data_IF_376685102711
#
_entry.id   IF_376685102711
#
_cell.length_a   1.000
_cell.length_b   1.000
_cell.length_c   1.000
_cell.angle_alpha   90.00
_cell.angle_beta   90.00
_cell.angle_gamma   90.00
#
_symmetry.space_group_name_H-M   'P 1'
#
loop_
_entity.id
_entity.type
_entity.pdbx_description
1 polymer ?
#
# COMPACT_ATOMS: atom_id res chain seq x y z
N UNK A 1 24.47 -16.21 50.89
CA UNK A 1 25.72 -16.23 49.44
C UNK A 1 25.24 -15.38 48.31
N UNK A 2 25.41 -14.51 47.78
CA UNK A 2 24.82 -13.56 46.99
C UNK A 2 25.65 -13.70 45.80
N UNK A 3 25.33 -14.40 44.26
CA UNK A 3 26.29 -14.57 43.53
C UNK A 3 25.70 -13.42 42.58
N UNK A 4 27.00 -12.61 42.14
CA UNK A 4 26.88 -11.33 41.17
C UNK A 4 27.14 -12.06 40.15
N UNK A 5 26.33 -12.15 38.91
CA UNK A 5 27.09 -11.95 37.64
C UNK A 5 28.02 -11.22 36.94
N UNK A 6 28.98 -11.98 36.45
CA UNK A 6 29.55 -10.51 35.61
C UNK A 6 29.13 -10.14 34.30
N UNK A 7 28.82 -8.22 34.60
CA UNK A 7 28.22 -7.50 33.66
C UNK A 7 29.53 -7.47 32.47
N UNK A 8 29.24 -7.89 31.50
CA UNK A 8 30.43 -8.07 30.70
C UNK A 8 29.87 -6.98 29.25
N UNK A 9 30.28 -5.77 29.00
CA UNK A 9 29.76 -5.21 28.29
C UNK A 9 30.16 -5.44 27.01
N UNK A 10 27.92 -5.54 26.20
CA UNK A 10 28.44 -5.83 24.90
C UNK A 10 28.48 -4.56 24.25
N UNK A 11 29.66 -4.94 23.71
CA UNK A 11 30.24 -4.50 22.17
C UNK A 11 29.22 -4.47 21.76
N UNK A 12 28.70 -3.60 21.22
CA UNK A 12 27.45 -3.23 20.23
C UNK A 12 28.46 -2.88 19.19
N UNK A 13 28.26 -4.32 18.03
CA UNK A 13 28.73 -3.91 16.44
C UNK A 13 28.54 -2.51 15.90
N UNK A 14 29.47 -2.02 15.67
CA UNK A 14 29.40 -0.92 14.73
C UNK A 14 28.18 -0.85 13.79
N UNK A 15 27.31 -0.03 13.69
CA UNK A 15 25.92 0.09 12.49
C UNK A 15 26.38 -0.11 11.53
N UNK A 16 26.32 -1.00 10.37
CA UNK A 16 27.03 -1.14 8.89
C UNK A 16 27.03 0.33 8.65
N UNK A 17 27.64 1.13 8.20
CA UNK A 17 27.68 2.55 7.66
C UNK A 17 27.67 2.46 5.94
N UNK A 18 26.10 1.71 5.75
CA UNK A 18 26.24 1.79 4.42
C UNK A 18 26.50 2.94 3.56
N UNK A 19 27.36 3.26 2.44
CA UNK A 19 27.47 4.50 2.11
C UNK A 19 26.39 4.64 1.41
N UNK A 20 26.16 5.87 1.99
CA UNK A 20 24.79 7.16 1.94
C UNK A 20 24.88 7.83 0.88
N UNK A 21 25.57 7.08 -0.86
CA UNK A 21 25.78 7.81 -1.81
C UNK A 21 24.40 8.32 -2.25
N UNK A 22 24.42 9.68 -2.46
CA UNK A 22 23.25 9.86 -3.68
C UNK A 22 23.86 9.62 -4.80
N UNK A 23 24.11 8.61 -5.42
CA UNK A 23 24.93 8.82 -6.69
C UNK A 23 23.44 8.73 -7.48
N UNK A 24 23.27 9.90 -7.70
CA UNK A 24 22.28 9.93 -8.57
C UNK A 24 22.41 9.33 -10.00
N UNK A 25 20.96 8.63 -10.12
CA UNK A 25 20.99 7.12 -11.10
C UNK A 25 22.05 7.73 -12.83
N UNK A 26 22.56 7.22 -13.57
CA UNK A 26 23.26 7.60 -14.51
C UNK A 26 21.72 7.66 -15.54
N UNK A 27 22.08 8.76 -16.95
CA UNK A 27 20.88 9.64 -17.05
C UNK A 27 20.21 8.45 -17.90
N UNK A 28 20.63 7.39 -18.40
CA UNK A 28 19.58 6.36 -19.10
C UNK A 28 19.21 5.03 -18.05
N UNK A 29 19.04 5.33 -16.99
CA UNK A 29 18.93 4.17 -16.11
C UNK A 29 17.45 4.19 -16.29
N UNK A 30 17.26 2.29 -16.69
CA UNK A 30 15.98 1.81 -16.87
C UNK A 30 14.68 2.58 -15.72
N UNK A 31 13.39 3.21 -15.40
CA UNK A 31 12.44 3.25 -14.72
C UNK A 31 12.23 2.48 -13.84
N UNK A 32 12.82 1.23 -13.99
CA UNK A 32 12.41 0.06 -12.85
C UNK A 32 13.29 0.25 -11.87
N UNK A 33 15.19 0.58 -12.58
CA UNK A 33 15.96 0.53 -11.74
C UNK A 33 15.74 1.72 -10.66
N UNK A 34 15.77 3.07 -11.67
CA UNK A 34 16.02 4.12 -10.87
C UNK A 34 14.18 4.03 -9.75
N UNK A 35 13.63 3.13 -10.05
CA UNK A 35 12.52 3.05 -8.73
C UNK A 35 13.36 2.40 -7.75
N UNK A 36 13.84 1.53 -8.16
CA UNK A 36 14.71 0.22 -6.87
C UNK A 36 15.61 0.78 -6.40
N UNK A 37 16.64 2.06 -6.30
CA UNK A 37 17.46 2.84 -6.22
C UNK A 37 16.91 3.81 -5.45
N UNK A 38 15.81 4.23 -5.52
CA UNK A 38 15.14 5.67 -4.99
C UNK A 38 14.18 4.90 -3.40
N UNK A 39 14.86 5.75 -2.18
CA UNK A 39 14.65 5.86 -1.28
C UNK A 39 13.35 5.69 -1.03
N UNK A 40 12.87 4.44 -0.39
CA UNK A 40 11.13 4.40 0.21
C UNK A 40 10.24 5.85 0.50
N UNK A 41 10.67 6.61 1.64
CA UNK A 41 10.03 8.07 1.42
C UNK A 41 9.83 8.57 0.48
N UNK A 42 10.81 8.60 -0.93
CA UNK A 42 10.56 9.43 -2.10
C UNK A 42 9.77 8.85 -3.33
N UNK A 43 9.82 7.23 -3.09
CA UNK A 43 8.62 6.65 -4.21
C UNK A 43 7.58 7.42 -4.66
N UNK A 44 6.42 7.81 -3.44
CA UNK A 44 5.66 8.31 -3.73
C UNK A 44 5.76 9.68 -4.78
N UNK A 45 7.23 10.68 -4.73
CA UNK A 45 6.77 11.59 -5.15
C UNK A 45 7.56 11.07 -6.63
N UNK A 46 8.38 10.24 -6.19
CA UNK A 46 8.64 9.74 -8.38
C UNK A 46 7.93 8.90 -8.82
N UNK A 47 6.58 8.86 -8.15
CA UNK A 47 5.99 7.68 -9.27
C UNK A 47 4.93 9.20 -9.37
N UNK A 48 4.73 10.73 -9.10
CA UNK A 48 4.10 11.40 -9.32
C UNK A 48 4.30 11.76 -10.36
N UNK A 49 5.77 11.75 -10.50
CA UNK A 49 6.62 12.52 -12.13
C UNK A 49 6.36 11.79 -13.46
N UNK A 50 6.08 10.01 -13.01
CA UNK A 50 6.40 9.51 -14.35
C UNK A 50 4.95 9.74 -15.00
N UNK A 51 4.97 9.09 -16.22
CA UNK A 51 4.02 9.31 -17.14
C UNK A 51 3.06 7.98 -16.39
N UNK A 52 2.06 7.52 -16.94
CA UNK A 52 0.63 6.68 -16.58
C UNK A 52 1.94 4.84 -17.00
N UNK A 53 2.04 5.02 -18.71
CA UNK A 53 2.26 3.64 -19.12
C UNK A 53 3.68 3.18 -18.11
N UNK A 54 4.32 4.50 -17.68
CA UNK A 54 5.69 3.73 -17.01
C UNK A 54 5.42 3.09 -15.67
N UNK A 55 4.07 4.06 -15.09
CA UNK A 55 3.78 3.15 -13.29
C UNK A 55 3.35 2.11 -13.25
N UNK A 56 2.22 1.79 -14.75
CA UNK A 56 2.26 0.68 -14.73
C UNK A 56 3.23 -0.58 -14.93
N UNK A 57 3.99 -0.36 -15.61
CA UNK A 57 5.20 -1.27 -15.75
C UNK A 57 6.03 -1.51 -14.25
N UNK A 58 6.44 -0.43 -13.47
CA UNK A 58 6.52 -0.35 -12.11
C UNK A 58 5.59 -1.22 -11.17
N UNK A 59 4.58 -1.06 -11.39
CA UNK A 59 3.76 -1.63 -10.78
C UNK A 59 3.42 -2.54 -11.17
N UNK A 60 3.62 -3.15 -12.04
CA UNK A 60 3.35 -5.05 -13.22
C UNK A 60 4.66 -5.49 -11.94
N UNK A 61 6.39 -4.79 -12.32
CA UNK A 61 7.00 -5.64 -12.07
C UNK A 61 7.45 -5.54 -10.57
N UNK A 62 6.94 -4.48 -9.86
CA UNK A 62 6.98 -4.79 -8.27
C UNK A 62 5.96 -5.78 -7.71
N UNK A 63 5.06 -6.08 -8.18
CA UNK A 63 3.89 -7.54 -7.89
C UNK A 63 4.04 -8.47 -7.80
N UNK A 64 4.97 -8.48 -9.08
CA UNK A 64 5.92 -9.98 -9.45
C UNK A 64 6.87 -10.06 -8.04
N UNK A 65 7.73 -9.23 -8.04
CA UNK A 65 8.89 -8.95 -7.05
C UNK A 65 8.24 -8.93 -5.43
N UNK A 66 7.24 -8.36 -5.40
CA UNK A 66 6.53 -8.90 -4.09
C UNK A 66 5.85 -10.27 -3.79
N UNK A 67 5.37 -10.93 -5.12
CA UNK A 67 5.21 -11.78 -4.99
C UNK A 67 6.08 -13.33 -5.01
N UNK A 68 7.60 -12.89 -5.57
CA UNK A 68 8.32 -13.54 -5.92
C UNK A 68 9.33 -14.06 -4.21
N UNK A 69 9.04 -12.42 -3.40
CA UNK A 69 9.81 -12.67 -2.39
C UNK A 69 9.13 -13.32 -1.11
N UNK A 70 7.73 -13.32 -1.61
CA UNK A 70 6.88 -14.02 -0.75
C UNK A 70 6.76 -15.50 -0.65
N UNK A 71 6.58 -16.05 -2.01
CA UNK A 71 6.83 -17.72 -2.58
C UNK A 71 8.53 -18.00 -1.94
N UNK A 72 9.58 -17.45 -2.52
CA UNK A 72 10.85 -17.50 -1.73
C UNK A 72 11.12 -17.85 -0.28
N UNK A 73 10.43 -16.58 0.46
CA UNK A 73 10.28 -16.80 1.83
C UNK A 73 9.67 -17.33 2.54
N UNK A 74 8.26 -17.88 2.16
CA UNK A 74 7.32 -18.92 2.46
C UNK A 74 7.61 -20.30 3.37
N UNK A 75 9.01 -20.78 2.30
CA UNK A 75 9.12 -22.07 3.17
C UNK A 75 10.21 -21.32 4.27
N UNK A 76 11.22 -20.19 4.30
CA UNK A 76 12.19 -20.22 5.04
C UNK A 76 11.50 -19.00 6.08
N UNK A 77 10.16 -18.90 6.25
CA UNK A 77 9.75 -18.46 7.62
C UNK A 77 10.42 -19.12 8.80
N UNK A 78 10.99 -17.79 8.96
CA UNK A 78 11.73 -17.88 10.91
C UNK A 78 10.50 -18.82 11.47
N UNK A 79 10.95 -20.20 11.41
CA UNK A 79 10.13 -20.88 12.94
C UNK A 79 9.59 -20.12 13.57
N UNK A 80 8.55 -20.04 14.18
CA UNK A 80 7.69 -19.42 15.34
C UNK A 80 9.15 -19.44 16.54
N UNK A 81 9.97 -19.92 16.21
CA UNK A 81 10.81 -20.01 17.51
C UNK A 81 11.05 -18.78 18.30
N UNK A 82 10.57 -18.58 19.15
CA UNK A 82 10.69 -17.91 20.49
C UNK A 82 11.41 -16.87 21.19
N UNK A 83 11.77 -16.04 19.68
CA UNK A 83 12.57 -14.79 19.98
C UNK A 83 11.08 -13.46 19.94
N UNK A 84 11.38 -12.51 20.58
CA UNK A 84 10.17 -11.73 20.71
C UNK A 84 10.16 -10.75 19.33
N UNK A 85 10.73 -10.77 18.44
CA UNK A 85 10.48 -9.97 17.14
C UNK A 85 9.16 -10.63 16.87
N UNK A 86 8.94 -12.33 16.90
CA UNK A 86 8.53 -12.96 16.01
C UNK A 86 6.89 -12.51 16.54
N UNK A 87 6.71 -12.42 17.61
CA UNK A 87 5.59 -11.87 18.48
C UNK A 87 5.34 -10.64 18.22
N UNK A 88 5.99 -9.28 18.27
CA UNK A 88 6.21 -8.00 17.69
C UNK A 88 5.71 -8.60 16.11
N UNK A 89 5.97 -8.97 15.41
CA UNK A 89 5.68 -9.01 14.02
C UNK A 89 4.96 -9.37 13.67
N UNK A 90 3.86 -10.29 14.53
CA UNK A 90 2.69 -11.01 14.55
C UNK A 90 1.84 -9.59 15.38
N UNK A 91 2.37 -9.19 16.42
CA UNK A 91 1.45 -7.90 16.65
C UNK A 91 0.83 -6.75 15.69
N UNK A 92 2.46 -6.53 14.90
CA UNK A 92 2.22 -5.26 13.76
C UNK A 92 1.65 -6.03 12.66
N UNK A 93 1.54 -7.00 12.16
CA UNK A 93 0.41 -7.84 11.36
C UNK A 93 -0.93 -7.89 11.62
N UNK A 94 -1.13 -8.16 13.19
CA UNK A 94 -2.53 -8.03 13.26
C UNK A 94 -3.55 -6.60 13.40
N UNK A 95 -2.23 -6.08 13.97
CA UNK A 95 -2.68 -4.26 13.83
C UNK A 95 -2.60 -3.48 12.34
N UNK A 96 -1.80 -4.03 11.55
CA UNK A 96 -1.89 -3.90 10.04
C UNK A 96 -2.94 -4.37 9.30
N UNK A 97 -3.48 -5.62 9.76
CA UNK A 97 -4.50 -5.85 9.08
C UNK A 97 -5.99 -5.53 9.98
N UNK A 98 -6.04 -5.40 10.83
CA UNK A 98 -7.24 -4.31 11.55
C UNK A 98 -7.27 -3.22 11.14
N UNK A 99 -6.42 -2.58 10.72
CA UNK A 99 -6.63 -0.94 10.48
C UNK A 99 -7.11 -1.00 8.92
N UNK A 100 -6.07 -2.06 7.99
CA UNK A 100 -7.17 -2.42 6.68
C UNK A 100 -8.49 -2.83 6.62
N UNK A 101 -8.88 -3.51 7.10
CA UNK A 101 -10.38 -3.76 7.33
C UNK A 101 -11.24 -2.43 7.57
N UNK A 102 -10.92 -2.03 8.97
CA UNK A 102 -11.59 -0.83 9.45
C UNK A 102 -11.30 0.02 8.43
N UNK A 103 -9.95 0.32 7.65
CA UNK A 103 -10.34 1.28 6.71
C UNK A 103 -11.46 0.67 5.35
N UNK A 104 -11.38 -0.74 4.53
CA UNK A 104 -12.17 -0.69 3.80
C UNK A 104 -13.75 -0.99 4.40
N UNK A 105 -14.10 -1.27 5.73
CA UNK A 105 -15.52 -1.11 6.18
C UNK A 105 -15.64 0.66 5.73
N UNK A 106 -14.89 2.01 6.50
CA UNK A 106 -15.38 3.19 6.24
C UNK A 106 -15.41 3.49 4.99
N UNK A 107 -14.73 3.01 3.97
CA UNK A 107 -14.75 3.40 2.16
C UNK A 107 -16.29 2.90 2.07
N UNK A 108 -16.41 1.40 2.32
CA UNK A 108 -17.70 1.00 1.87
C UNK A 108 -19.12 1.69 2.69
N UNK A 109 -18.81 2.02 3.81
CA UNK A 109 -19.77 2.79 4.38
C UNK A 109 -19.65 4.29 4.08
N UNK A 110 -18.97 5.03 3.20
CA UNK A 110 -19.06 5.86 2.40
C UNK A 110 -19.43 5.74 1.10
N UNK A 111 -21.30 5.44 1.07
CA UNK A 111 -21.45 5.15 -0.58
C UNK A 111 -21.02 6.54 -1.30
N UNK A 112 -20.60 6.28 -2.17
CA UNK A 112 -19.95 7.38 -3.23
C UNK A 112 -21.29 7.85 -4.34
N UNK A 113 -21.43 9.55 -3.27
CA UNK A 113 -22.22 10.42 -4.31
C UNK A 113 -23.35 9.93 -5.71
N UNK A 114 -21.95 9.41 -6.63
CA UNK A 114 -22.16 8.86 -7.46
C UNK A 114 -22.81 7.47 -7.62
N UNK A 115 -22.39 7.20 -6.77
CA UNK A 115 -23.53 5.38 -6.51
C UNK A 115 -25.02 5.89 -6.01
N UNK A 116 -24.67 7.01 -4.89
CA UNK A 116 -26.21 7.34 -4.69
C UNK A 116 -26.95 8.33 -5.70
N UNK A 117 -26.30 9.20 -6.20
CA UNK A 117 -26.73 9.89 -7.68
C UNK A 117 -27.65 8.97 -8.41
N UNK A 118 -26.55 7.45 -8.75
CA UNK A 118 -27.08 6.66 -9.73
C UNK A 118 -28.36 5.83 -9.72
N UNK A 119 -28.23 5.53 -8.03
CA UNK A 119 -29.30 4.32 -8.03
C UNK A 119 -30.77 5.40 -7.95
N UNK A 120 -30.97 6.65 -6.77
CA UNK A 120 -31.72 7.86 -6.88
C UNK A 120 -32.25 7.91 -8.36
N UNK A 121 -31.70 8.00 -9.46
CA UNK A 121 -32.13 7.96 -10.75
C UNK A 121 -32.67 7.42 -11.02
N UNK A 122 -32.28 5.75 -10.48
CA UNK A 122 -33.23 4.65 -11.19
C UNK A 122 -34.51 3.98 -10.18
N UNK A 123 -34.44 4.82 -9.00
CA UNK A 123 -35.75 4.32 -7.95
C UNK A 123 -37.03 5.74 -8.51
N UNK A 124 -36.48 7.27 -8.71
CA UNK A 124 -37.58 8.13 -9.10
C UNK A 124 -38.57 7.47 -10.03
N UNK A 125 -39.58 7.73 -9.53
CA UNK A 125 -40.64 7.58 -10.95
C UNK A 125 -40.78 8.50 -11.57
N UNK A 126 -40.37 8.22 -13.12
CA UNK A 126 -40.48 8.99 -14.26
C UNK A 126 -41.96 9.68 -14.61
N UNK A 127 -40.96 10.81 -14.58
CA UNK A 127 -42.75 11.70 -14.28
C UNK A 127 -43.38 11.44 -15.70
N UNK A 128 -44.78 11.68 -15.53
CA UNK A 128 -45.83 11.07 -16.90
C UNK A 128 -45.79 12.23 -17.91
N UNK A 129 -44.78 11.61 -19.33
CA UNK A 129 -45.19 11.87 -20.17
C UNK A 129 -46.11 13.01 -19.96
N UNK A 130 -45.95 14.53 -20.18
CA UNK A 130 -47.18 15.61 -20.39
C UNK A 130 -47.84 14.98 -21.33
N UNK A 131 -49.38 15.28 -20.66
CA UNK A 131 -50.25 14.82 -22.02
C UNK A 131 -50.77 16.32 -22.60
N UNK A 132 -49.80 16.43 -23.72
CA UNK A 132 -50.26 17.39 -24.64
C UNK A 132 -51.56 18.13 -24.31
N UNK A 133 -52.16 19.20 -24.04
CA UNK A 133 -53.51 19.43 -23.52
C UNK A 133 -53.29 20.25 -24.41
N UNK A 134 -53.65 19.78 -25.66
CA UNK A 134 -54.39 20.22 -27.03
C UNK A 134 -55.52 21.06 -27.16
N UNK A 135 -55.84 21.96 -27.03
CA UNK A 135 -56.89 22.80 -26.20
C UNK A 135 -56.93 23.85 -28.09
N UNK A 136 -57.39 22.80 -28.56
CA UNK A 136 -57.91 23.73 -29.88
C UNK A 136 -58.30 25.15 -29.89
N UNK A 137 -58.21 25.49 -30.35
CA UNK A 137 -58.85 27.43 -31.61
C UNK A 137 -60.22 26.43 -31.69
N UNK A 138 -61.17 27.17 -30.86
CA UNK A 138 -62.74 27.80 -31.30
C UNK A 138 -62.95 28.78 -31.41
#
# INVERSE_FOLDING_TARGET
>A
MSCRLPHNPTTIPPTPTYPTSPHAPPPNTDTWVLYLTTPFAHRAALLSTLPPAKKELIGGKELCRVRYLREYFSPHRLSLSTLPIGAALEHSHARWRARGVARCHAELARPDAAILDRVRALTEPRPPAGGGDDRGRG
#
